data_IF_909644901005
#
_entry.id   IF_909644901005
#
_cell.length_a   1.000
_cell.length_b   1.000
_cell.length_c   1.000
_cell.angle_alpha   90.00
_cell.angle_beta   90.00
_cell.angle_gamma   90.00
#
_symmetry.space_group_name_H-M   'P 1'
#
loop_
_entity.id
_entity.type
_entity.pdbx_description
1 polymer ?
#
# COMPACT_ATOMS: atom_id res chain seq x y z
N UNK A 1 -7.09 14.15 -3.31
CA UNK A 1 -6.21 13.21 -3.21
C UNK A 1 -6.89 11.85 -4.01
N UNK A 2 -6.37 11.32 -5.01
CA UNK A 2 -7.49 10.44 -6.21
C UNK A 2 -7.62 9.17 -5.37
N UNK A 3 -6.64 8.80 -4.37
CA UNK A 3 -6.62 7.59 -3.96
C UNK A 3 -6.30 7.39 -2.62
N UNK A 4 -6.84 6.56 -1.54
CA UNK A 4 -7.15 6.24 -0.45
C UNK A 4 -6.40 4.50 -0.16
N UNK A 5 -5.16 4.58 0.60
CA UNK A 5 -5.16 3.06 1.48
C UNK A 5 -5.78 2.55 2.31
N UNK A 6 -6.43 1.43 2.26
CA UNK A 6 -7.90 0.85 3.21
C UNK A 6 -6.55 -0.38 3.49
N UNK A 7 -6.10 -1.69 3.03
CA UNK A 7 -5.44 -2.41 3.72
C UNK A 7 -4.56 -3.33 3.29
N UNK A 8 -3.73 -4.16 3.24
CA UNK A 8 -3.15 -5.23 2.93
C UNK A 8 -2.96 -6.55 3.04
N UNK A 9 -3.28 -7.62 2.71
CA UNK A 9 -3.44 -8.70 2.94
C UNK A 9 -2.73 -9.73 1.99
N UNK A 10 -2.21 -10.92 2.44
CA UNK A 10 -1.60 -11.65 1.67
C UNK A 10 -2.39 -12.65 1.97
N UNK A 11 -2.69 -13.35 0.29
CA UNK A 11 -3.37 -14.25 -0.29
C UNK A 11 -2.71 -15.28 -1.29
N UNK A 12 -2.77 -16.89 -0.79
CA UNK A 12 -2.12 -17.64 -1.45
C UNK A 12 -0.58 -17.42 -1.59
N UNK A 13 0.15 -16.39 -1.19
CA UNK A 13 1.63 -15.79 -1.19
C UNK A 13 1.67 -14.57 -1.70
N UNK A 14 0.51 -14.19 -2.89
CA UNK A 14 0.17 -12.79 -3.31
C UNK A 14 0.13 -12.23 -2.36
N UNK A 15 0.95 -10.98 -2.58
CA UNK A 15 0.42 -9.43 -1.60
C UNK A 15 0.04 -8.78 -2.30
N UNK A 16 -1.66 -8.58 -1.71
CA UNK A 16 -2.95 -7.89 -2.12
C UNK A 16 -2.70 -6.40 -1.27
N UNK A 17 -2.38 -5.58 -1.90
CA UNK A 17 -2.38 -3.78 -1.58
C UNK A 17 -4.35 -3.58 -1.71
N UNK A 18 -4.92 -2.84 -1.28
CA UNK A 18 -6.79 -2.52 -1.26
C UNK A 18 -6.71 -0.99 -1.24
N UNK A 19 -7.16 -0.47 -2.45
CA UNK A 19 -7.16 1.10 -2.10
C UNK A 19 -8.60 1.53 -2.61
N UNK A 20 -8.61 2.60 -2.23
CA UNK A 20 -10.21 3.59 -2.49
C UNK A 20 -9.94 4.60 -3.71
N UNK A 21 -10.58 4.03 -4.98
CA UNK A 21 -10.37 5.34 -5.78
C UNK A 21 -11.55 6.31 -5.05
N UNK A 22 -10.94 7.54 -5.38
CA UNK A 22 -12.39 8.16 -4.72
C UNK A 22 -13.14 9.47 -6.38
N UNK A 23 -11.94 9.08 -7.66
CA UNK A 23 -12.65 9.83 -8.86
C UNK A 23 -14.20 8.79 -8.82
N UNK A 24 -13.59 7.14 -9.10
CA UNK A 24 -14.05 6.31 -9.87
C UNK A 24 -15.32 5.89 -8.49
N UNK A 25 -15.38 5.90 -7.60
CA UNK A 25 -16.01 5.48 -6.03
C UNK A 25 -15.86 3.94 -5.43
N UNK A 26 -14.58 3.52 -6.30
CA UNK A 26 -14.58 1.45 -6.11
C UNK A 26 -13.31 1.38 -4.96
N UNK A 27 -13.61 0.18 -4.90
CA UNK A 27 -12.45 -0.55 -4.49
C UNK A 27 -11.45 -0.89 -5.54
N UNK A 28 -9.83 -0.73 -5.55
CA UNK A 28 -9.08 -1.23 -6.65
C UNK A 28 -8.06 -2.24 -5.88
N UNK A 29 -7.60 -3.32 -6.36
CA UNK A 29 -7.10 -4.19 -5.65
C UNK A 29 -5.55 -4.62 -6.93
N UNK A 30 -4.34 -4.52 -6.54
CA UNK A 30 -3.36 -4.60 -6.79
C UNK A 30 -2.70 -5.15 -6.10
N UNK A 31 -1.56 -6.18 -7.04
CA UNK A 31 -0.87 -6.94 -6.55
C UNK A 31 0.85 -5.53 -6.49
N UNK A 32 0.98 -6.13 -4.88
CA UNK A 32 2.41 -5.25 -5.00
C UNK A 32 3.49 -5.70 -5.88
N UNK A 33 3.68 -6.55 -6.50
CA UNK A 33 4.56 -7.08 -7.07
C UNK A 33 3.98 -6.23 -8.70
N UNK A 34 3.26 -5.79 -8.96
CA UNK A 34 2.41 -5.34 -9.86
C UNK A 34 2.54 -3.71 -9.74
N UNK A 35 2.89 -3.04 -8.61
CA UNK A 35 2.81 -1.62 -8.00
C UNK A 35 4.74 -1.34 -8.38
N UNK A 36 5.43 -2.83 -8.17
CA UNK A 36 6.73 -1.77 -8.41
C UNK A 36 7.34 -2.24 -9.86
N UNK A 37 6.24 -3.21 -10.37
CA UNK A 37 6.54 -3.30 -12.21
C UNK A 37 6.94 -1.63 -13.05
N UNK A 38 6.67 -1.57 -14.70
CA UNK A 38 7.18 -0.57 -15.23
C UNK A 38 5.80 -0.66 -15.51
N UNK A 39 4.83 -1.47 -15.74
CA UNK A 39 3.26 -1.30 -16.13
C UNK A 39 2.51 -0.32 -15.45
N UNK A 40 2.53 -0.49 -14.05
CA UNK A 40 1.63 0.19 -13.27
C UNK A 40 1.84 2.14 -13.24
N UNK A 41 0.59 2.77 -13.48
CA UNK A 41 0.36 3.80 -13.50
C UNK A 41 1.53 4.56 -12.44
N UNK A 42 2.10 5.73 -13.39
CA UNK A 42 3.34 6.54 -12.33
C UNK A 42 2.31 6.96 -11.36
N UNK A 43 0.85 7.68 -11.26
CA UNK A 43 0.31 8.45 -10.34
C UNK A 43 0.20 7.42 -9.16
N UNK A 44 -0.15 6.33 -9.22
CA UNK A 44 -0.37 4.99 -8.81
C UNK A 44 1.17 4.61 -7.74
N UNK A 45 2.33 4.89 -8.19
CA UNK A 45 3.38 4.25 -8.09
C UNK A 45 4.01 5.38 -6.87
N UNK A 46 3.83 7.01 -7.23
CA UNK A 46 4.26 8.22 -6.63
C UNK A 46 2.96 7.77 -5.37
N UNK A 47 1.97 7.49 -5.12
CA UNK A 47 0.73 7.33 -4.14
C UNK A 47 1.30 6.36 -3.19
N UNK A 48 1.94 5.38 -3.92
CA UNK A 48 2.61 4.31 -3.17
C UNK A 48 3.96 4.78 -2.68
N UNK A 49 4.44 5.29 -3.36
CA UNK A 49 6.05 5.62 -2.61
C UNK A 49 5.62 6.33 -1.33
N UNK A 50 4.67 7.55 -1.46
CA UNK A 50 4.49 7.78 -0.21
C UNK A 50 3.87 7.70 0.89
N UNK A 51 2.95 6.61 0.37
CA UNK A 51 2.32 5.54 1.73
C UNK A 51 3.29 4.81 2.29
N UNK A 52 4.04 3.90 1.30
CA UNK A 52 5.28 3.33 2.14
C UNK A 52 6.43 3.94 2.86
N UNK A 53 6.59 5.44 2.28
CA UNK A 53 7.57 6.18 3.11
C UNK A 53 6.93 6.43 4.37
N UNK A 54 5.55 7.09 4.62
CA UNK A 54 4.81 7.41 5.75
C UNK A 54 4.41 6.07 6.75
N UNK A 55 4.31 4.92 5.99
CA UNK A 55 3.72 3.83 6.63
C UNK A 55 5.00 3.01 7.34
N UNK A 56 5.97 2.97 6.62
CA UNK A 56 7.09 2.51 6.60
C UNK A 56 8.16 3.19 8.16
N UNK A 57 7.80 4.42 7.99
CA UNK A 57 8.40 4.96 8.78
C UNK A 57 7.61 4.96 10.26
N UNK A 58 6.13 5.19 10.18
CA UNK A 58 5.57 4.40 11.10
C UNK A 58 5.73 2.91 11.91
N UNK A 59 5.75 1.70 10.87
CA UNK A 59 5.96 0.81 11.25
C UNK A 59 6.94 -0.09 11.74
N UNK A 60 7.86 1.16 11.39
CA UNK A 60 9.57 0.69 11.69
C UNK A 60 9.69 1.25 13.53
N UNK A 61 8.13 2.44 14.08
CA UNK A 61 8.07 2.73 14.97
C UNK A 61 7.14 1.70 15.66
N UNK A 62 6.14 1.04 15.51
CA UNK A 62 5.42 0.17 16.38
C UNK A 62 6.75 -1.31 16.13
N UNK A 63 6.92 -1.57 15.37
CA UNK A 63 8.21 -2.37 15.59
C UNK A 63 9.55 -2.48 16.18
N UNK A 64 9.80 -1.06 16.66
CA UNK A 64 10.75 -1.07 17.60
C UNK A 64 9.71 -0.75 18.85
N UNK A 65 8.61 -0.54 19.17
CA UNK A 65 7.98 -0.54 20.40
C UNK A 65 7.39 -1.69 21.19
N UNK A 66 7.33 -2.83 20.25
CA UNK A 66 7.20 -3.83 21.41
C UNK A 66 8.05 -4.84 21.11
N UNK A 67 9.05 -4.85 21.87
CA UNK A 67 10.32 -5.67 22.07
C UNK A 67 9.35 -6.43 23.78
N UNK A 68 8.35 -7.36 24.10
CA UNK A 68 7.82 -7.39 25.41
C UNK A 68 8.94 -7.61 26.57
N UNK A 69 8.81 -6.98 27.46
CA UNK A 69 9.42 -7.62 28.79
C UNK A 69 8.13 -8.08 29.27
#
# INVERSE_FOLDING_TARGET
MSYKFMYYSSQRGVKIITLMDFKNARLMNFDLEYLQSEEAPDELKAYMRKIWKSRVENSMWEYKGKTPR
#
